data_IF_923203069853
#
_entry.id   IF_923203069853
#
_cell.length_a   1.000
_cell.length_b   1.000
_cell.length_c   1.000
_cell.angle_alpha   90.00
_cell.angle_beta   90.00
_cell.angle_gamma   90.00
#
_symmetry.space_group_name_H-M   'P 1'
#
loop_
_entity.id
_entity.type
_entity.pdbx_description
1 polymer ?
#
# COMPACT_ATOMS: atom_id res chain seq x y z
N UNK A 1 14.67 20.03 13.14
CA UNK A 1 14.05 19.34 13.36
C UNK A 1 13.64 18.14 12.63
N UNK A 2 14.49 17.33 12.48
CA UNK A 2 14.58 16.23 11.50
C UNK A 2 13.42 14.97 12.00
N UNK A 3 12.39 14.88 11.06
CA UNK A 3 11.09 13.73 11.07
C UNK A 3 12.05 12.77 10.38
N UNK A 4 12.71 11.56 11.51
CA UNK A 4 12.81 10.46 11.37
C UNK A 4 11.29 9.84 11.01
N UNK A 5 11.36 9.56 9.13
CA UNK A 5 10.22 9.01 8.47
C UNK A 5 10.35 7.26 8.83
N UNK A 6 9.89 6.97 9.88
CA UNK A 6 9.40 5.65 10.31
C UNK A 6 9.41 4.63 8.88
N UNK A 7 10.14 3.90 8.20
CA UNK A 7 9.89 3.23 7.06
C UNK A 7 9.04 2.12 7.92
N UNK A 8 7.65 1.94 7.38
CA UNK A 8 6.56 1.37 7.89
C UNK A 8 6.17 0.66 6.75
N UNK A 9 5.44 -0.40 7.10
CA UNK A 9 4.72 -1.47 6.04
C UNK A 9 4.39 -1.05 4.70
N UNK A 10 3.51 0.06 4.98
CA UNK A 10 2.29 0.71 4.10
C UNK A 10 3.82 1.20 2.66
N UNK A 11 4.43 2.13 3.18
CA UNK A 11 5.72 2.91 2.92
C UNK A 11 6.50 1.58 1.85
N UNK A 12 7.03 0.47 2.81
CA UNK A 12 7.57 -0.75 1.86
C UNK A 12 6.46 -1.23 0.80
N UNK A 13 5.14 -1.21 1.13
CA UNK A 13 4.16 -1.93 0.20
C UNK A 13 4.45 -0.55 -1.15
N UNK A 14 3.86 0.55 -0.91
CA UNK A 14 4.38 1.84 -2.02
C UNK A 14 5.55 1.14 -3.16
N UNK A 15 6.94 1.14 -2.19
CA UNK A 15 7.77 1.23 -3.24
C UNK A 15 7.67 0.15 -3.95
N UNK A 16 7.29 -1.32 -2.91
CA UNK A 16 7.11 -2.94 -3.47
C UNK A 16 6.67 -2.49 -5.11
N UNK A 17 5.45 -1.94 -4.65
CA UNK A 17 4.38 -1.77 -5.76
C UNK A 17 5.07 -0.97 -6.97
N UNK A 18 5.38 0.09 -6.71
CA UNK A 18 6.24 1.36 -7.51
C UNK A 18 7.48 -0.02 -8.62
N UNK A 19 8.27 -0.52 -7.67
CA UNK A 19 9.03 -1.54 -8.54
C UNK A 19 8.73 -2.80 -9.33
N UNK A 20 7.43 -3.06 -9.38
CA UNK A 20 6.87 -4.08 -10.09
C UNK A 20 5.60 -3.62 -11.33
N UNK A 21 5.91 -1.97 -10.85
CA UNK A 21 5.36 -1.58 -12.18
C UNK A 21 6.28 -1.42 -13.49
N UNK A 22 5.93 -1.45 -14.90
CA UNK A 22 6.93 -1.70 -15.82
C UNK A 22 7.57 -0.36 -15.48
N UNK A 23 8.93 0.18 -15.77
CA UNK A 23 9.27 1.34 -16.20
C UNK A 23 8.44 2.24 -17.54
N UNK A 24 8.40 3.67 -17.48
CA UNK A 24 7.49 4.21 -18.68
C UNK A 24 8.25 3.86 -19.45
N UNK A 25 7.87 3.00 -20.80
CA UNK A 25 8.12 3.14 -22.12
C UNK A 25 8.93 4.22 -22.25
N UNK A 26 10.29 4.31 -22.67
CA UNK A 26 11.24 5.28 -23.20
C UNK A 26 10.35 6.54 -23.97
N UNK A 27 9.43 6.95 -24.41
CA UNK A 27 8.69 7.82 -25.18
C UNK A 27 8.06 9.20 -24.31
N UNK A 28 7.60 9.50 -24.65
CA UNK A 28 7.14 11.30 -24.41
C UNK A 28 6.75 11.18 -22.60
N UNK A 29 7.38 12.01 -22.09
CA UNK A 29 7.23 12.73 -20.29
C UNK A 29 5.43 12.14 -20.25
N UNK A 30 4.77 11.40 -19.53
CA UNK A 30 3.58 11.69 -18.75
C UNK A 30 3.20 12.51 -18.62
N UNK A 31 1.98 12.76 -18.48
CA UNK A 31 1.07 14.35 -18.46
C UNK A 31 1.44 13.75 -16.55
N UNK A 32 1.79 15.61 -15.82
CA UNK A 32 1.88 14.92 -14.41
C UNK A 32 0.93 15.29 -13.91
N UNK A 33 0.00 14.25 -13.65
CA UNK A 33 -1.40 13.79 -12.72
C UNK A 33 -1.06 14.27 -11.21
N UNK A 34 -2.22 14.76 -10.51
CA UNK A 34 -2.28 14.81 -9.22
C UNK A 34 -2.42 13.19 -8.58
N UNK A 35 -1.46 13.29 -7.04
CA UNK A 35 -1.49 12.86 -6.35
C UNK A 35 -2.99 11.83 -6.04
N UNK A 36 -3.87 12.58 -6.09
CA UNK A 36 -5.46 11.92 -6.46
C UNK A 36 -5.77 11.16 -7.38
N UNK A 37 -5.43 11.76 -8.56
CA UNK A 37 -5.86 11.12 -9.48
C UNK A 37 -5.08 9.68 -9.68
N UNK A 38 -3.74 10.00 -9.27
CA UNK A 38 -2.74 8.92 -9.34
C UNK A 38 -3.12 7.36 -8.73
N UNK A 39 -3.66 8.01 -7.07
CA UNK A 39 -4.54 7.00 -6.37
C UNK A 39 -5.86 6.58 -6.89
N UNK A 40 -6.75 7.04 -7.43
CA UNK A 40 -7.78 6.72 -8.09
C UNK A 40 -7.16 5.90 -9.71
N UNK A 41 -6.27 5.69 -9.71
CA UNK A 41 -6.25 4.93 -11.48
C UNK A 41 -5.10 3.45 -10.40
N UNK A 42 -4.54 3.81 -9.26
CA UNK A 42 -3.36 2.87 -8.66
C UNK A 42 -4.74 2.02 -7.57
N UNK A 43 -5.86 2.42 -7.12
CA UNK A 43 -6.10 2.03 -5.74
C UNK A 43 -7.36 1.47 -6.80
N UNK A 44 -8.23 0.42 -6.45
CA UNK A 44 -9.16 -0.79 -7.15
C UNK A 44 -9.74 -0.68 -5.48
N UNK A 45 -11.42 -0.52 -5.89
CA UNK A 45 -11.92 -0.79 -4.13
C UNK A 45 -12.96 -1.65 -4.69
N UNK A 46 -13.21 -2.80 -3.99
CA UNK A 46 -13.49 -4.20 -4.08
C UNK A 46 -14.39 -4.42 -2.70
N UNK A 47 -15.49 -4.92 -2.65
CA UNK A 47 -16.69 -5.03 -2.08
C UNK A 47 -16.34 -6.66 -1.37
N UNK A 48 -16.19 -6.52 -0.11
CA UNK A 48 -15.65 -7.75 0.45
C UNK A 48 -16.87 -8.64 0.50
N UNK A 49 -18.28 -8.44 0.24
CA UNK A 49 -19.25 -9.41 -0.09
C UNK A 49 -19.10 -9.69 -1.42
N UNK A 50 -18.49 -9.73 -2.31
CA UNK A 50 -18.33 -10.18 -3.59
C UNK A 50 -16.89 -10.88 -3.51
N UNK A 51 -16.97 -12.12 -4.34
CA UNK A 51 -15.76 -12.79 -4.46
C UNK A 51 -14.93 -12.77 -5.67
N UNK A 52 -13.43 -12.51 -4.46
CA UNK A 52 -11.98 -11.29 -5.33
C UNK A 52 -11.76 -12.43 -6.75
N UNK A 53 -11.76 -14.23 -6.61
CA UNK A 53 -11.42 -14.49 -7.58
C UNK A 53 -11.96 -14.08 -9.11
N UNK A 54 -13.42 -13.90 -8.64
CA UNK A 54 -14.14 -13.46 -9.95
C UNK A 54 -14.01 -12.23 -10.52
N UNK A 55 -13.61 -10.94 -9.45
CA UNK A 55 -12.53 -9.79 -9.93
C UNK A 55 -11.51 -10.15 -10.57
N UNK A 56 -10.43 -11.32 -10.20
CA UNK A 56 -9.47 -11.18 -10.79
C UNK A 56 -9.35 -12.06 -12.29
N UNK A 57 -10.83 -13.04 -12.53
CA UNK A 57 -10.84 -13.38 -13.59
C UNK A 57 -11.51 -12.17 -14.30
N UNK A 58 -12.33 -11.45 -14.36
CA UNK A 58 -12.74 -10.55 -14.92
C UNK A 58 -12.04 -9.17 -15.46
N UNK A 59 -11.10 -8.90 -14.82
CA UNK A 59 -9.90 -7.75 -14.71
C UNK A 59 -8.76 -8.27 -15.68
N UNK A 60 -8.65 -7.29 -17.16
CA UNK A 60 -7.78 -7.38 -18.00
C UNK A 60 -6.59 -6.47 -17.59
N UNK A 61 -6.68 -5.53 -17.31
CA UNK A 61 -6.31 -4.34 -16.17
C UNK A 61 -4.41 -4.72 -16.35
N UNK A 62 -4.09 -3.76 -16.47
CA UNK A 62 -2.37 -3.08 -16.22
C UNK A 62 -2.18 -3.58 -15.06
N UNK A 63 -1.43 -4.85 -14.79
CA UNK A 63 -0.93 -4.89 -13.04
C UNK A 63 0.20 -4.68 -13.15
N UNK A 64 1.13 -4.27 -12.10
CA UNK A 64 0.40 -4.30 -10.91
C UNK A 64 -0.46 -3.51 -10.57
N UNK A 65 -1.45 -3.78 -9.58
CA UNK A 65 -2.22 -2.19 -8.92
C UNK A 65 -2.77 -3.03 -7.24
N UNK A 66 -2.86 -2.01 -6.56
CA UNK A 66 -3.65 -1.80 -5.33
C UNK A 66 -4.92 -2.52 -5.23
N UNK A 67 -5.30 -3.56 -4.61
CA UNK A 67 -7.06 -3.83 -4.02
C UNK A 67 -7.26 -3.51 -2.81
N UNK A 68 -8.09 -2.59 -2.59
CA UNK A 68 -8.30 -2.64 -1.21
C UNK A 68 -10.28 -2.73 -1.38
N UNK A 69 -9.81 -4.01 -0.32
CA UNK A 69 -11.02 -4.94 -0.10
C UNK A 69 -11.70 -4.18 1.59
N UNK A 70 -12.95 -3.96 1.15
CA UNK A 70 -14.09 -3.44 2.57
C UNK A 70 -15.36 -3.42 2.30
N UNK A 71 -16.17 -3.00 3.53
CA UNK A 71 -17.21 -3.28 2.86
C UNK A 71 -17.99 -1.67 2.30
N UNK A 72 -17.20 -0.84 2.52
CA UNK A 72 -17.18 0.54 1.63
C UNK A 72 -15.21 1.38 1.41
N UNK A 73 -15.70 2.27 0.24
CA UNK A 73 -14.34 3.20 -0.03
C UNK A 73 -13.82 3.75 1.86
N UNK A 74 -14.22 3.89 2.50
CA UNK A 74 -14.18 4.32 3.76
C UNK A 74 -14.05 3.53 4.61
N UNK A 75 -14.33 2.61 4.45
CA UNK A 75 -14.00 1.32 5.58
C UNK A 75 -13.37 0.08 4.88
N UNK A 76 -12.05 0.10 4.70
CA UNK A 76 -11.24 -0.96 4.15
C UNK A 76 -10.83 -1.76 5.14
N UNK A 77 -10.91 -3.24 4.96
CA UNK A 77 -10.33 -4.10 5.69
C UNK A 77 -9.19 -4.87 5.42
N UNK A 78 -8.83 -4.73 3.91
CA UNK A 78 -7.58 -5.58 3.65
C UNK A 78 -7.03 -4.48 2.51
N UNK A 79 -6.19 -4.89 2.26
CA UNK A 79 -4.97 -4.22 1.09
C UNK A 79 -3.92 -5.36 0.50
N UNK A 80 -4.30 -5.78 -0.84
CA UNK A 80 -3.23 -6.85 -1.47
C UNK A 80 -3.04 -5.83 -2.81
N UNK A 81 -1.55 -6.83 -3.08
CA UNK A 81 -0.85 -6.00 -4.47
C UNK A 81 -1.45 -6.96 -5.56
N UNK A 82 -2.22 -6.73 -6.30
CA UNK A 82 -2.77 -7.94 -7.45
C UNK A 82 -1.71 -7.59 -8.36
N UNK A 83 -1.27 -8.76 -8.75
CA UNK A 83 -0.02 -9.27 -9.43
C UNK A 83 0.08 -10.49 -10.01
N UNK A 84 0.05 -10.66 -11.65
CA UNK A 84 -0.38 -11.94 -12.42
C UNK A 84 -1.77 -12.99 -12.26
N UNK A 85 -3.05 -12.34 -11.55
CA UNK A 85 -4.04 -12.42 -10.90
C UNK A 85 -3.96 -13.19 -10.26
N UNK A 86 -2.08 -13.02 -9.10
CA UNK A 86 -2.35 -13.28 -7.61
C UNK A 86 -2.40 -12.53 -6.38
N UNK A 87 -3.02 -12.50 -5.30
CA UNK A 87 -3.20 -11.49 -4.16
C UNK A 87 -1.40 -11.57 -3.42
N UNK A 88 -0.98 -10.26 -3.27
CA UNK A 88 0.34 -10.52 -1.98
C UNK A 88 -0.62 -9.82 -1.35
N UNK A 89 -1.04 -9.94 0.27
CA UNK A 89 -1.15 -9.24 0.74
C UNK A 89 0.03 -7.98 1.80
N UNK A 90 -0.85 -7.08 1.82
CA UNK A 90 -0.18 -6.22 2.30
C UNK A 90 -0.39 -6.24 3.89
N UNK A 91 1.31 -6.54 4.70
CA UNK A 91 0.51 -6.27 6.30
C UNK A 91 0.68 -5.20 6.67
N UNK A 92 -0.99 -4.29 6.82
CA UNK A 92 -0.90 -3.42 7.32
C UNK A 92 -0.86 -3.91 8.84
N UNK A 93 0.18 -3.20 9.25
CA UNK A 93 0.74 -3.18 10.47
C UNK A 93 -0.42 -2.09 10.92
N UNK A 94 -1.14 -2.50 12.15
CA UNK A 94 -2.34 -2.09 12.49
C UNK A 94 -1.02 -1.07 13.95
N UNK A 95 -1.05 0.30 13.25
CA UNK A 95 -0.07 1.16 14.31
C UNK A 95 -1.00 1.42 15.59
N UNK A 96 -2.33 1.37 15.71
CA UNK A 96 -2.75 1.62 17.07
C UNK A 96 -2.42 0.34 17.76
N UNK A 97 -1.68 -0.86 17.53
CA UNK A 97 -1.54 -1.68 18.36
C UNK A 97 -0.40 -2.68 18.37
N UNK A 98 0.55 -1.83 17.89
CA UNK A 98 1.56 -2.14 17.94
C UNK A 98 2.49 -1.76 19.68
N UNK A 99 2.71 -2.57 20.31
CA UNK A 99 3.55 -2.71 21.64
C UNK A 99 5.05 -2.56 21.40
N UNK A 100 5.25 -1.36 21.57
CA UNK A 100 6.62 -0.60 21.29
C UNK A 100 7.75 -1.90 21.92
N UNK A 101 8.33 -2.52 21.19
CA UNK A 101 9.78 -3.38 21.92
C UNK A 101 10.43 -2.80 23.51
N UNK A 102 10.56 -3.41 23.92
CA UNK A 102 11.75 -3.29 24.72
C UNK A 102 12.94 -2.64 24.75
N UNK A 103 13.30 -2.89 23.34
CA UNK A 103 14.86 -2.22 23.15
C UNK A 103 14.15 -0.66 22.48
N UNK A 104 13.11 -0.53 21.71
CA UNK A 104 12.88 1.05 21.66
C UNK A 104 12.28 1.83 22.61
N UNK A 105 11.75 1.31 23.80
CA UNK A 105 11.93 1.48 25.10
C UNK A 105 13.06 2.32 25.84
N UNK A 106 13.91 1.39 26.19
CA UNK A 106 14.98 1.62 26.26
C UNK A 106 16.12 2.91 25.60
N UNK A 107 16.11 2.82 23.87
CA UNK A 107 16.63 3.76 23.43
C UNK A 107 15.84 5.31 23.43
N UNK A 108 14.76 5.76 23.26
CA UNK A 108 13.94 6.57 24.05
C UNK A 108 14.48 7.06 25.12
N UNK A 109 14.61 5.72 26.15
CA UNK A 109 14.94 6.54 27.76
C UNK A 109 16.00 7.20 28.07
N UNK A 110 17.34 6.63 26.45
CA UNK A 110 18.78 6.77 26.68
C UNK A 110 18.49 8.64 25.57
N UNK A 111 17.76 8.52 25.15
CA UNK A 111 18.01 9.58 23.94
C UNK A 111 17.22 10.66 24.77
N UNK A 112 16.31 10.26 25.63
CA UNK A 112 15.47 11.93 26.49
C UNK A 112 16.40 12.43 27.79
N UNK A 113 16.87 11.49 28.23
CA UNK A 113 17.96 12.08 29.19
C UNK A 113 19.43 12.76 28.79
N UNK A 114 19.30 13.54 28.09
CA UNK A 114 20.34 14.58 27.80
C UNK A 114 19.52 16.05 27.80
#
# INVERSE_FOLDING_TARGET
MLTFVYWDSDMATLFLLTHLLPPPPGGKRAVKISAADAADRLVVHHKSCNSIEEHLRQKEERQPYLLAVGQSRGQIDSYYIVLDKKLIPCQAIDVGKTRESPRVKELRAKLLNI
#
